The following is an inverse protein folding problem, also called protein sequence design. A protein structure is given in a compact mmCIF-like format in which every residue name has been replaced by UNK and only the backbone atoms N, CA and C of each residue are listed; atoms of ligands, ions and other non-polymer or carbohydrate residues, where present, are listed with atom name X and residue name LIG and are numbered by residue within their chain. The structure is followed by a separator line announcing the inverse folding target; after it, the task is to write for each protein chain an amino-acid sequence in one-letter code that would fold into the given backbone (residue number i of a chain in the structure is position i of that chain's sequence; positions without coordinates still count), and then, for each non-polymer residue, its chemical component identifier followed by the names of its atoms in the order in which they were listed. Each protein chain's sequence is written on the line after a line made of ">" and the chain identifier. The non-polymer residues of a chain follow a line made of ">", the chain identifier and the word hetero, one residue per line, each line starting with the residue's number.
data_IF_424632366887
#
_entry.id   IF_424632366887
#
_cell.length_a   1.000
_cell.length_b   1.000
_cell.length_c   1.000
_cell.angle_alpha   90.00
_cell.angle_beta   90.00
_cell.angle_gamma   90.00
#
_symmetry.space_group_name_H-M   'P 1'
#
loop_
_entity.id
_entity.type
_entity.pdbx_description
1 polymer ?
#
# COMPACT_ATOMS: atom_id res chain seq x y z
N UNK A 1 7.43 9.68 21.43
CA UNK A 1 7.87 10.11 19.71
C UNK A 1 6.48 9.55 19.11
N UNK A 2 5.43 10.72 18.40
CA UNK A 2 4.46 10.19 17.73
C UNK A 2 4.49 9.67 16.31
N UNK A 3 4.01 8.84 15.92
CA UNK A 3 3.92 8.03 14.83
C UNK A 3 2.74 9.28 13.79
N UNK A 4 3.11 9.58 12.56
CA UNK A 4 2.21 9.74 11.67
C UNK A 4 1.27 8.78 11.14
N UNK A 5 -0.40 9.23 11.02
CA UNK A 5 -1.21 7.98 10.93
C UNK A 5 -0.95 8.50 9.05
N UNK A 6 -1.47 7.66 8.36
CA UNK A 6 -1.84 7.58 7.01
C UNK A 6 -3.11 7.42 6.36
N UNK A 7 -4.19 7.94 5.79
CA UNK A 7 -5.31 7.26 5.00
C UNK A 7 -5.35 6.65 4.04
N UNK A 8 -5.00 5.57 4.09
CA UNK A 8 -4.92 4.26 2.85
C UNK A 8 -6.10 3.78 2.16
N UNK A 9 -6.92 4.19 2.48
CA UNK A 9 -8.64 4.17 1.86
C UNK A 9 -8.28 4.05 0.31
N UNK A 10 -7.65 4.97 -0.32
CA UNK A 10 -7.32 4.98 -2.10
C UNK A 10 -6.64 3.60 -2.02
N UNK A 11 -5.24 3.57 -1.83
CA UNK A 11 -4.66 2.53 -2.00
C UNK A 11 -5.20 1.27 -1.58
N UNK A 12 -6.19 1.06 -0.49
CA UNK A 12 -6.62 -0.21 -0.50
C UNK A 12 -8.16 -0.68 -1.49
N UNK A 13 -8.73 1.09 -1.81
CA UNK A 13 -9.83 0.49 -2.92
C UNK A 13 -9.16 0.20 -4.26
N UNK A 14 -7.93 1.09 -4.86
CA UNK A 14 -6.67 0.71 -5.87
C UNK A 14 -6.63 -0.98 -5.98
N UNK A 15 -6.50 -1.94 -4.44
CA UNK A 15 -5.66 -2.97 -4.32
C UNK A 15 -7.56 -4.06 -4.51
N UNK A 16 -8.13 -3.62 -4.30
CA UNK A 16 -9.14 -4.33 -4.76
C UNK A 16 -9.64 -4.33 -5.92
N UNK A 17 -9.44 -3.24 -6.49
CA UNK A 17 -10.02 -3.02 -8.12
C UNK A 17 -8.48 -4.12 -9.08
N UNK A 18 -7.41 -4.00 -8.69
CA UNK A 18 -6.44 -4.34 -9.56
C UNK A 18 -6.40 -6.35 -9.21
N UNK A 19 -6.62 -6.59 -7.81
CA UNK A 19 -6.02 -7.85 -7.31
C UNK A 19 -7.18 -8.65 -6.05
N UNK A 20 -8.68 -8.17 -6.34
CA UNK A 20 -9.66 -8.64 -5.50
C UNK A 20 -9.60 -8.52 -3.89
N UNK A 21 -8.18 -8.67 -3.59
CA UNK A 21 -7.98 -9.32 -2.04
C UNK A 21 -6.60 -8.50 -1.92
N UNK A 22 -6.89 -8.04 -0.33
CA UNK A 22 -5.25 -7.62 0.32
C UNK A 22 -4.34 -9.00 -0.02
N UNK A 23 -5.06 -10.00 0.32
CA UNK A 23 -4.12 -11.52 -0.28
C UNK A 23 -3.35 -11.73 -1.15
N UNK A 24 -3.92 -11.13 -2.24
CA UNK A 24 -2.84 -11.36 -3.72
C UNK A 24 -2.15 -10.04 -3.81
N UNK A 25 -2.77 -9.14 -3.38
CA UNK A 25 -1.57 -7.92 -3.26
C UNK A 25 -0.06 -8.44 -2.91
N UNK A 26 -0.43 -8.70 -1.54
CA UNK A 26 0.36 -9.25 -0.74
C UNK A 26 1.22 -10.53 -1.30
N UNK A 27 1.08 -11.51 -2.56
CA UNK A 27 1.44 -12.40 -3.24
C UNK A 27 2.44 -11.65 -4.19
N UNK A 28 1.93 -10.74 -4.94
CA UNK A 28 2.52 -10.13 -6.21
C UNK A 28 3.68 -8.96 -5.03
N UNK A 29 3.62 -8.30 -3.84
CA UNK A 29 4.22 -7.81 -3.72
C UNK A 29 5.38 -8.49 -2.79
N UNK A 30 4.96 -9.57 -2.77
CA UNK A 30 6.35 -11.03 -2.36
C UNK A 30 6.29 -10.94 -0.71
N UNK A 31 5.20 -10.35 0.32
CA UNK A 31 5.45 -10.39 1.76
C UNK A 31 3.66 -10.98 1.67
N UNK A 32 4.22 -11.46 3.46
CA UNK A 32 2.97 -12.20 4.11
C UNK A 32 1.14 -10.96 3.88
N UNK A 33 0.64 -12.00 4.05
CA UNK A 33 -0.97 -11.00 4.13
C UNK A 33 -0.94 -10.37 5.35
N UNK A 34 -0.16 -10.68 6.54
CA UNK A 34 -0.04 -10.13 7.71
C UNK A 34 0.51 -8.60 8.06
N UNK A 35 1.64 -8.94 6.76
CA UNK A 35 2.86 -7.67 6.73
C UNK A 35 1.95 -6.62 5.84
N UNK A 36 0.88 -6.95 5.23
CA UNK A 36 0.41 -5.79 4.37
C UNK A 36 -0.46 -5.11 5.36
N UNK A 37 -1.27 -5.95 6.00
CA UNK A 37 -2.50 -5.68 7.11
C UNK A 37 -1.67 -4.55 7.78
N UNK A 38 -0.66 -5.32 8.26
CA UNK A 38 0.17 -4.18 9.59
C UNK A 38 0.65 -2.73 8.98
N UNK A 39 1.14 -2.54 7.26
CA UNK A 39 1.47 -1.47 7.11
C UNK A 39 0.23 -0.73 6.50
N UNK A 40 -1.30 -1.18 6.26
CA UNK A 40 -2.16 -0.99 5.50
C UNK A 40 -3.34 -0.30 6.76
N UNK A 41 -2.62 -0.64 8.04
CA UNK A 41 -3.12 -0.24 9.35
C UNK A 41 -2.57 0.41 10.31
N UNK A 42 -1.37 1.13 9.87
CA UNK A 42 -0.38 2.44 10.31
C UNK A 42 0.57 1.50 11.55
N UNK A 43 0.34 0.40 11.38
CA UNK A 43 1.68 -0.66 12.16
C UNK A 43 2.61 -0.66 11.53
N UNK A 44 2.83 -0.60 10.54
CA UNK A 44 4.50 -0.85 10.19
C UNK A 44 4.09 0.36 9.03
N UNK A 45 5.19 0.87 8.27
CA UNK A 45 5.28 1.66 7.52
C UNK A 45 5.78 1.07 5.76
N UNK A 46 5.42 1.31 4.71
CA UNK A 46 5.90 0.19 3.92
C UNK A 46 7.56 1.18 3.71
N UNK A 47 8.22 0.10 2.77
CA UNK A 47 9.48 0.47 2.22
C UNK A 47 9.45 1.37 0.94
N UNK A 48 10.87 2.21 0.60
CA UNK A 48 10.73 2.94 -0.39
C UNK A 48 10.49 1.85 -1.63
N UNK A 49 11.38 0.40 -1.37
CA UNK A 49 11.08 -0.32 -2.30
C UNK A 49 10.04 -1.02 -2.52
N UNK A 50 8.98 -1.42 -1.53
CA UNK A 50 7.97 -1.62 -1.65
C UNK A 50 6.84 -0.55 -1.88
N UNK A 51 6.91 0.41 -2.27
CA UNK A 51 5.81 1.64 -3.00
C UNK A 51 6.55 1.40 -4.04
N UNK A 52 7.43 1.41 -4.40
CA UNK A 52 8.04 1.53 -6.10
C UNK A 52 7.58 0.30 -6.75
N UNK A 53 7.46 -0.70 -6.40
CA UNK A 53 6.69 -2.14 -6.91
C UNK A 53 5.12 -2.28 -6.62
N UNK A 54 4.29 -1.43 -5.60
CA UNK A 54 3.29 -1.46 -5.26
C UNK A 54 2.91 -0.18 -6.63
N UNK A 55 3.79 0.91 -6.79
CA UNK A 55 3.39 1.67 -8.15
C UNK A 55 3.13 0.76 -8.99
N UNK A 56 4.08 -0.34 -9.32
CA UNK A 56 4.18 -0.95 -10.90
C UNK A 56 3.12 -1.93 -10.85
N UNK A 57 2.79 -2.81 -9.91
CA UNK A 57 1.74 -3.56 -10.19
C UNK A 57 0.66 -3.34 -9.58
N UNK A 58 0.19 -1.68 -9.28
CA UNK A 58 -1.19 -1.38 -9.01
C UNK A 58 -1.41 -0.46 -10.68
N UNK A 59 -0.30 -0.27 -11.34
CA UNK A 59 -0.35 0.01 -12.35
C UNK A 59 -0.64 2.28 -11.95
N UNK A 60 -0.30 2.58 -11.27
CA UNK A 60 -0.45 4.09 -10.25
C UNK A 60 0.27 4.73 -11.19
N UNK A 61 0.02 6.19 -11.40
CA UNK A 61 0.68 7.51 -11.74
C UNK A 61 1.79 7.51 -10.68
N UNK A 62 3.18 7.85 -11.38
CA UNK A 62 3.78 8.46 -9.94
C UNK A 62 3.80 9.69 -9.51
N UNK A 63 3.03 10.28 -10.49
CA UNK A 63 3.04 11.62 -9.84
C UNK A 63 1.42 11.61 -8.71
N UNK A 64 1.16 10.17 -8.92
CA UNK A 64 -0.24 10.59 -7.58
C UNK A 64 0.32 9.72 -6.49
N UNK A 65 1.62 9.40 -6.33
CA UNK A 65 2.32 8.28 -5.02
C UNK A 65 1.74 8.79 -3.66
N UNK A 66 1.70 10.47 -3.83
CA UNK A 66 1.46 11.38 -2.25
C UNK A 66 -0.25 11.28 -2.21
N UNK A 67 -0.49 11.05 -3.31
CA UNK A 67 -2.41 10.64 -3.10
C UNK A 67 -2.52 9.38 -2.17
N UNK A 68 -1.61 8.32 -2.65
CA UNK A 68 -2.04 6.70 -2.25
C UNK A 68 -0.86 6.46 -0.79
N UNK A 69 -0.19 6.57 -0.64
CA UNK A 69 0.56 6.30 0.40
C UNK A 69 0.72 7.51 1.35
N UNK A 70 0.84 8.96 1.24
CA UNK A 70 1.19 9.83 1.87
C UNK A 70 -0.39 11.14 2.48
N UNK A 71 -1.54 10.74 1.99
CA UNK A 71 -2.45 11.54 2.78
C UNK A 71 -2.67 11.45 4.07
N UNK A 72 -2.80 12.25 4.73
CA UNK A 72 -3.04 12.16 6.31
C UNK A 72 -4.90 12.54 6.39
#
# INVERSE_FOLDING_TARGET
>A
MERYVFDYRKLNGRIGEVFGSQKEYAKALGVSDSTVSKKLSNKAYFSQKEIEKTVDILGINPGSITAYFFTM
#
